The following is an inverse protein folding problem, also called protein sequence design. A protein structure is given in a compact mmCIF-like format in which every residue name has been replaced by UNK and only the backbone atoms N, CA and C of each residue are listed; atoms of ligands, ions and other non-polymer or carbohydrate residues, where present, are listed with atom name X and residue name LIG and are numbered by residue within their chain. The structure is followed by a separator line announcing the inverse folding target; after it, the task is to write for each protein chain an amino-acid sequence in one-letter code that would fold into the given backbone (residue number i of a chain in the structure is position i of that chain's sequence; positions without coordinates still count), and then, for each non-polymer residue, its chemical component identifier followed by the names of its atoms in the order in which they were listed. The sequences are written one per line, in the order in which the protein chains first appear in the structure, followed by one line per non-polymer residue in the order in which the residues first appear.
data_IF_717949631341
#
_entry.id   IF_717949631341
#
_cell.length_a   1.000
_cell.length_b   1.000
_cell.length_c   1.000
_cell.angle_alpha   90.00
_cell.angle_beta   90.00
_cell.angle_gamma   90.00
#
_symmetry.space_group_name_H-M   'P 1'
#
loop_
_entity.id
_entity.type
_entity.pdbx_description
1 polymer ?
#
# COMPACT_ATOMS: atom_id res chain seq x y z
N UNK A 1 -16.96 -2.23 5.44
CA UNK A 1 -18.14 -2.52 4.73
C UNK A 1 -17.75 -3.18 3.69
N UNK A 2 -18.71 -4.60 3.28
CA UNK A 2 -18.23 -5.75 1.90
C UNK A 2 -18.30 -4.58 0.71
N UNK A 3 -17.39 -4.95 0.35
CA UNK A 3 -16.58 -4.73 -1.38
C UNK A 3 -17.07 -5.41 -2.13
N UNK A 4 -16.49 -5.86 -3.43
CA UNK A 4 -17.11 -6.61 -4.28
C UNK A 4 -16.79 -8.02 -4.21
N UNK A 5 -16.81 -8.89 -4.30
CA UNK A 5 -16.35 -10.56 -4.07
C UNK A 5 -15.76 -10.82 -6.07
N UNK A 6 -15.71 -10.08 -6.46
CA UNK A 6 -15.38 -10.57 -7.86
C UNK A 6 -14.61 -9.26 -8.85
N UNK A 7 -13.47 -9.82 -9.33
CA UNK A 7 -13.01 -8.63 -9.82
C UNK A 7 -13.30 -8.17 -11.33
N UNK A 8 -13.26 -6.84 -11.34
CA UNK A 8 -13.72 -7.06 -12.95
C UNK A 8 -14.39 -4.90 -12.99
N UNK A 9 -13.78 -4.75 -13.89
CA UNK A 9 -14.42 -3.38 -14.51
C UNK A 9 -16.23 -2.28 -14.04
N UNK A 10 -16.18 -1.24 -13.90
CA UNK A 10 -17.31 -0.61 -13.16
C UNK A 10 -18.41 -0.67 -13.96
N UNK A 11 -19.42 -0.56 -13.71
CA UNK A 11 -20.44 -0.92 -14.21
C UNK A 11 -22.37 -0.29 -13.84
N UNK A 12 -22.91 0.03 -14.54
CA UNK A 12 -24.24 0.72 -14.15
C UNK A 12 -24.68 -0.78 -13.14
N UNK A 13 -25.33 0.17 -11.68
CA UNK A 13 -25.71 -1.48 -10.76
C UNK A 13 -24.85 -2.32 -10.54
N UNK A 14 -23.62 -2.42 -10.26
CA UNK A 14 -22.15 -2.64 -9.56
C UNK A 14 -22.22 -2.20 -8.33
N UNK A 15 -22.51 -1.11 -8.07
CA UNK A 15 -22.50 -0.14 -6.61
C UNK A 15 -22.21 -1.64 -5.60
N UNK A 16 -21.69 -0.99 -4.59
CA UNK A 16 -21.36 -2.07 -3.21
C UNK A 16 -21.34 -1.33 -1.75
N UNK A 17 -21.79 -1.74 -1.10
CA UNK A 17 -21.67 -0.67 0.61
C UNK A 17 -20.26 -0.71 0.91
N UNK A 18 -19.24 -0.68 0.19
CA UNK A 18 -17.74 -0.87 0.14
C UNK A 18 -17.75 0.42 -0.91
N UNK A 19 -17.89 0.49 -1.77
CA UNK A 19 -17.76 1.65 -3.06
C UNK A 19 -18.76 2.39 -2.41
N UNK A 20 -19.69 2.66 -1.87
CA UNK A 20 -20.50 3.70 -1.76
C UNK A 20 -19.92 4.44 -0.41
N UNK A 21 -19.43 3.56 0.75
CA UNK A 21 -18.90 4.18 1.92
C UNK A 21 -17.76 4.88 1.32
N UNK A 22 -16.69 4.52 0.27
CA UNK A 22 -15.53 5.45 -0.26
C UNK A 22 -16.25 6.57 -0.94
N UNK A 23 -17.47 6.83 -1.41
CA UNK A 23 -18.25 8.05 -1.89
C UNK A 23 -18.11 8.72 -0.75
N UNK A 24 -19.03 8.07 0.00
CA UNK A 24 -19.61 9.11 1.50
C UNK A 24 -17.74 9.51 2.11
N UNK A 25 -17.06 9.27 2.24
CA UNK A 25 -15.75 9.60 2.90
C UNK A 25 -14.85 10.84 2.28
N UNK A 26 -15.36 10.21 0.55
CA UNK A 26 -14.51 11.07 -0.26
C UNK A 26 -14.91 12.57 -0.05
N UNK A 27 -16.45 12.84 -0.23
CA UNK A 27 -17.50 13.78 -0.01
C UNK A 27 -17.35 14.46 1.49
N UNK A 28 -16.89 13.62 2.59
CA UNK A 28 -16.66 14.61 3.92
C UNK A 28 -15.30 15.23 3.51
N UNK A 29 -16.38 16.53 3.99
CA UNK A 29 -15.11 18.23 4.28
C UNK A 29 -14.41 17.92 5.67
N UNK A 30 -13.09 17.15 5.54
CA UNK A 30 -12.20 16.99 6.41
C UNK A 30 -12.10 18.83 6.67
N UNK A 31 -11.60 19.45 7.63
CA UNK A 31 -11.48 20.65 8.24
C UNK A 31 -10.25 21.46 8.10
N UNK A 32 -9.34 20.22 7.92
CA UNK A 32 -7.88 21.17 7.14
C UNK A 32 -7.97 20.43 5.82
N UNK A 33 -8.71 20.39 5.01
CA UNK A 33 -8.59 19.98 3.75
C UNK A 33 -7.83 18.61 3.14
N UNK A 34 -7.48 17.65 3.89
CA UNK A 34 -6.69 16.95 3.98
C UNK A 34 -7.28 15.75 2.82
N UNK A 35 -6.76 15.13 1.74
CA UNK A 35 -7.62 13.87 1.10
C UNK A 35 -7.80 12.53 1.81
N UNK A 36 -8.54 12.05 0.96
CA UNK A 36 -8.97 10.24 1.56
C UNK A 36 -7.62 9.59 0.95
N UNK A 37 -6.81 9.32 1.82
CA UNK A 37 -5.94 8.41 0.95
C UNK A 37 -6.47 7.09 1.27
N UNK A 38 -6.65 6.18 -0.08
CA UNK A 38 -7.45 4.86 0.19
C UNK A 38 -5.91 3.64 -0.54
N UNK A 39 -6.03 3.36 0.38
CA UNK A 39 -4.64 1.95 0.25
C UNK A 39 -5.45 0.72 -0.37
N UNK A 40 -4.78 0.34 -1.42
CA UNK A 40 -5.48 -0.67 -2.19
C UNK A 40 -4.40 -1.97 -2.42
N UNK A 41 -4.78 -2.73 -1.35
CA UNK A 41 -3.69 -4.02 -0.89
C UNK A 41 -4.35 -5.17 -1.77
N UNK A 42 -5.19 -4.82 -2.93
CA UNK A 42 -5.96 -6.18 -3.80
C UNK A 42 -5.93 -5.31 -4.74
N UNK A 43 -7.62 -6.07 -5.34
CA UNK A 43 -8.34 -5.31 -6.54
C UNK A 43 -8.81 -4.09 -6.48
N UNK A 44 -8.39 -3.20 -7.55
CA UNK A 44 -8.90 -1.91 -7.61
C UNK A 44 -10.54 -1.72 -8.11
N UNK A 45 -11.58 -2.26 -8.08
CA UNK A 45 -12.65 -2.63 -8.38
C UNK A 45 -13.54 -1.72 -7.52
N UNK A 46 -13.30 -1.84 -6.13
CA UNK A 46 -14.65 -0.57 -5.43
C UNK A 46 -14.33 0.71 -6.29
N UNK A 47 -12.93 0.94 -5.81
CA UNK A 47 -12.25 2.43 -6.40
C UNK A 47 -12.35 2.57 -7.95
N UNK A 48 -12.69 1.43 -8.79
CA UNK A 48 -13.45 2.16 -9.85
C UNK A 48 -14.57 2.34 -10.28
N UNK A 49 -15.72 1.00 -9.15
CA UNK A 49 -17.12 1.33 -9.19
C UNK A 49 -16.76 2.86 -8.68
N UNK A 50 -16.94 3.14 -7.17
CA UNK A 50 -16.71 4.72 -6.67
C UNK A 50 -16.79 6.10 -8.03
N UNK A 51 -15.50 5.53 -8.36
CA UNK A 51 -14.95 6.70 -9.09
C UNK A 51 -16.20 6.62 -10.77
N UNK A 52 -16.56 5.63 -10.53
CA UNK A 52 -17.87 5.14 -11.92
C UNK A 52 -19.20 6.12 -11.70
N UNK A 53 -19.64 5.55 -10.30
CA UNK A 53 -20.80 6.21 -9.72
C UNK A 53 -20.61 7.61 -9.25
N UNK A 54 -19.68 8.18 -9.08
CA UNK A 54 -19.46 9.50 -8.52
C UNK A 54 -17.63 9.99 -9.21
N UNK A 55 -17.79 10.73 -10.19
CA UNK A 55 -16.40 10.89 -10.60
C UNK A 55 -15.98 12.01 -9.98
N UNK A 56 -16.58 12.67 -9.42
CA UNK A 56 -16.63 14.49 -8.74
C UNK A 56 -15.44 13.68 -7.30
N UNK A 57 -15.33 12.62 -6.76
CA UNK A 57 -14.02 12.02 -5.70
C UNK A 57 -12.60 12.12 -6.75
N UNK A 58 -12.61 11.97 -7.70
CA UNK A 58 -11.33 12.03 -7.82
C UNK A 58 -10.37 13.17 -7.39
N UNK A 59 -10.70 14.29 -7.51
CA UNK A 59 -9.90 15.10 -7.24
C UNK A 59 -9.59 15.28 -4.88
N UNK A 60 -10.63 14.68 -4.54
CA UNK A 60 -10.63 14.15 -3.18
C UNK A 60 -9.92 13.45 -2.57
N UNK A 61 -9.66 12.04 -3.08
CA UNK A 61 -8.95 11.16 -3.06
C UNK A 61 -7.54 11.32 -3.49
N UNK A 62 -6.60 10.20 -2.51
CA UNK A 62 -5.04 9.79 -2.99
C UNK A 62 -5.25 7.97 -3.09
N UNK A 63 -4.77 7.61 -4.37
CA UNK A 63 -4.52 6.12 -4.50
C UNK A 63 -3.57 5.74 -3.86
N UNK A 64 -3.03 4.59 -3.22
CA UNK A 64 -1.78 3.78 -3.78
C UNK A 64 -2.17 2.44 -3.04
N UNK A 65 -1.88 1.92 -4.43
CA UNK A 65 -2.46 0.54 -5.12
C UNK A 65 -1.02 -0.36 -5.32
N UNK A 66 -1.14 -1.72 -4.46
CA UNK A 66 -0.38 -2.75 -4.44
C UNK A 66 -0.67 -3.19 -6.16
N UNK A 67 0.24 -3.04 -7.17
CA UNK A 67 -0.23 -3.68 -8.67
C UNK A 67 0.33 -5.11 -8.47
N UNK A 68 1.16 -5.53 -9.71
CA UNK A 68 1.78 -6.92 -10.01
C UNK A 68 0.73 -7.86 -10.20
N UNK A 69 0.57 -8.67 -8.66
CA UNK A 69 -0.68 -9.75 -9.22
C UNK A 69 -1.96 -9.38 -8.87
N UNK A 70 -2.16 -8.77 -8.40
CA UNK A 70 -3.20 -7.48 -8.47
C UNK A 70 -3.83 -7.07 -9.57
N UNK A 71 -3.09 -6.60 -10.22
CA UNK A 71 -2.68 -5.80 -11.98
C UNK A 71 -3.42 -7.04 -12.57
N UNK A 72 -3.21 -8.09 -12.85
CA UNK A 72 -3.27 -9.29 -13.69
C UNK A 72 -4.41 -9.82 -12.61
N UNK A 73 -4.78 -9.90 -11.69
CA UNK A 73 -6.21 -10.67 -11.46
C UNK A 73 -7.78 -9.49 -11.55
N UNK A 74 -7.52 -8.12 -11.74
CA UNK A 74 -8.31 -7.19 -12.19
C UNK A 74 -7.80 -5.65 -12.96
N UNK A 75 -7.16 -6.28 -13.95
CA UNK A 75 -7.07 -5.59 -15.59
C UNK A 75 -7.84 -4.46 -15.87
N UNK A 76 -9.00 -5.38 -15.77
CA UNK A 76 -9.94 -4.81 -16.45
C UNK A 76 -10.26 -3.21 -15.44
N UNK A 77 -10.40 -3.52 -14.28
CA UNK A 77 -10.51 -1.94 -13.00
C UNK A 77 -9.44 -0.84 -13.67
N UNK A 78 -8.18 -1.60 -13.27
CA UNK A 78 -6.90 -1.02 -13.45
C UNK A 78 -6.65 -0.08 -15.19
N UNK A 79 -7.11 -0.98 -16.06
CA UNK A 79 -7.45 -0.20 -17.13
C UNK A 79 -8.15 0.84 -17.40
N UNK A 80 -9.47 0.38 -16.81
CA UNK A 80 -10.47 1.46 -17.20
C UNK A 80 -10.10 2.89 -16.00
N UNK A 81 -9.72 2.45 -15.33
CA UNK A 81 -9.30 4.16 -14.36
C UNK A 81 -7.68 4.47 -15.80
N UNK A 82 -6.80 4.33 -15.69
CA UNK A 82 -5.52 4.40 -16.46
C UNK A 82 -6.30 5.00 -17.69
N UNK A 83 -6.53 4.63 -18.33
CA UNK A 83 -7.63 5.04 -20.01
C UNK A 83 -8.42 6.25 -19.40
N UNK A 84 -8.86 6.94 -18.45
CA UNK A 84 -9.33 7.94 -18.15
C UNK A 84 -8.53 9.08 -17.18
N UNK A 85 -7.10 9.22 -17.13
CA UNK A 85 -6.16 10.04 -16.40
C UNK A 85 -6.27 10.97 -16.96
N UNK A 86 -6.12 11.36 -18.29
CA UNK A 86 -5.96 12.70 -19.13
C UNK A 86 -7.27 13.14 -19.17
N UNK A 87 -8.04 12.49 -19.71
CA UNK A 87 -9.55 13.46 -19.65
C UNK A 87 -10.73 13.47 -18.73
N UNK A 88 -10.48 12.14 -17.93
CA UNK A 88 -11.90 12.44 -16.84
C UNK A 88 -11.34 12.99 -15.37
N UNK A 89 -10.15 12.08 -14.93
CA UNK A 89 -9.41 12.20 -13.96
C UNK A 89 -8.51 12.84 -13.93
N UNK A 90 -8.17 13.84 -14.45
CA UNK A 90 -6.36 14.65 -14.63
C UNK A 90 -6.11 14.89 -13.01
N UNK A 91 -7.28 14.93 -12.30
CA UNK A 91 -6.34 15.31 -10.98
C UNK A 91 -6.25 14.53 -9.72
N UNK A 92 -6.57 13.17 -10.37
CA UNK A 92 -6.65 11.95 -10.01
C UNK A 92 -4.72 11.39 -9.18
N UNK A 93 -5.10 11.54 -7.96
CA UNK A 93 -3.12 11.05 -7.27
C UNK A 93 -3.62 9.90 -7.30
N UNK A 94 -2.40 9.23 -8.06
CA UNK A 94 -2.84 7.32 -7.85
C UNK A 94 -0.72 7.25 -7.94
N UNK A 95 -0.74 5.95 -6.77
CA UNK A 95 0.74 5.70 -6.72
C UNK A 95 0.40 4.06 -6.90
N UNK A 96 0.85 3.44 -8.22
CA UNK A 96 1.11 2.42 -8.52
C UNK A 96 2.07 1.40 -8.21
N UNK A 97 2.50 0.62 -7.31
CA UNK A 97 3.71 0.21 -6.49
C UNK A 97 3.28 -1.14 -6.91
N UNK A 98 4.16 -1.69 -8.65
CA UNK A 98 4.30 -2.99 -9.25
C UNK A 98 3.97 -2.73 -10.53
N UNK A 99 4.42 -2.20 -11.00
CA UNK A 99 4.28 -2.51 -13.05
C UNK A 99 4.25 -3.90 -13.04
N UNK A 100 3.53 -4.19 -14.45
CA UNK A 100 4.17 -5.45 -15.43
C UNK A 100 4.90 -5.21 -16.30
N UNK A 101 5.87 -5.88 -16.42
CA UNK A 101 5.74 -7.32 -16.03
C UNK A 101 6.00 -7.53 -14.82
N UNK A 102 5.64 -8.37 -13.93
CA UNK A 102 5.65 -9.08 -12.88
C UNK A 102 7.01 -8.94 -12.01
N UNK A 103 7.80 -9.18 -10.88
CA UNK A 103 9.08 -8.91 -10.61
C UNK A 103 9.76 -8.05 -11.02
N UNK A 104 9.51 -7.30 -12.30
CA UNK A 104 10.49 -6.13 -13.27
C UNK A 104 10.86 -5.08 -12.03
N UNK A 105 10.04 -4.22 -11.25
CA UNK A 105 9.94 -3.32 -10.94
C UNK A 105 9.22 -2.84 -9.38
N UNK A 106 8.56 -4.04 -8.91
CA UNK A 106 7.66 -4.85 -7.95
C UNK A 106 8.65 -3.92 -6.61
N UNK A 107 8.35 -2.64 -6.14
CA UNK A 107 9.20 -1.92 -5.29
C UNK A 107 8.82 -2.52 -3.91
N UNK A 108 7.36 -2.48 -4.26
CA UNK A 108 6.98 -2.88 -2.68
C UNK A 108 7.38 -4.51 -1.76
N UNK A 109 8.16 -5.37 -2.69
CA UNK A 109 8.79 -6.27 -2.16
C UNK A 109 9.79 -6.34 -1.17
N UNK A 110 10.44 -4.73 -1.63
CA UNK A 110 11.64 -4.60 -0.70
C UNK A 110 11.48 -4.76 0.79
N UNK A 111 10.56 -4.80 1.10
CA UNK A 111 9.59 -4.23 2.48
C UNK A 111 10.01 -6.25 2.83
N UNK A 112 9.87 -7.23 2.66
CA UNK A 112 10.90 -8.16 2.63
C UNK A 112 11.44 -8.97 2.29
N UNK A 113 11.77 -8.58 0.54
CA UNK A 113 13.26 -9.48 0.38
C UNK A 113 14.34 -8.95 0.70
N UNK A 114 14.80 -7.26 0.58
CA UNK A 114 16.05 -6.93 1.06
C UNK A 114 16.38 -6.70 2.57
N UNK A 115 17.31 -5.51 2.77
CA UNK A 115 17.91 -4.96 3.58
C UNK A 115 18.65 -5.68 4.58
N UNK A 116 18.50 -5.59 5.56
CA UNK A 116 19.71 -6.35 7.15
C UNK A 116 18.60 -7.74 6.75
N UNK A 117 18.94 -8.39 7.05
CA UNK A 117 17.78 -9.76 7.11
C UNK A 117 18.59 -11.02 8.14
N UNK A 118 19.33 -10.03 8.86
CA UNK A 118 20.70 -11.11 10.19
C UNK A 118 19.71 -10.92 11.59
N UNK A 119 19.62 -11.89 12.27
CA UNK A 119 19.33 -11.69 13.28
C UNK A 119 17.66 -11.48 13.92
N UNK A 120 17.33 -10.09 14.71
CA UNK A 120 15.83 -10.03 14.50
C UNK A 120 15.47 -8.93 13.86
N UNK A 121 16.44 -9.08 12.39
CA UNK A 121 15.78 -8.07 11.11
C UNK A 121 15.68 -8.91 10.21
N UNK A 122 15.61 -10.46 10.85
CA UNK A 122 15.11 -11.35 9.36
C UNK A 122 13.58 -11.48 9.64
N UNK A 123 13.15 -11.85 8.30
CA UNK A 123 11.40 -12.18 8.71
C UNK A 123 10.84 -13.09 9.26
N UNK A 124 12.23 -14.21 9.79
CA UNK A 124 11.23 -15.02 11.10
C UNK A 124 11.65 -14.53 12.76
N UNK A 125 13.06 -13.97 12.38
CA UNK A 125 13.78 -13.64 13.69
C UNK A 125 13.04 -12.54 14.31
N UNK A 126 12.74 -11.77 13.18
CA UNK A 126 11.42 -10.64 13.83
C UNK A 126 10.42 -11.17 14.28
N UNK A 127 9.64 -11.52 13.91
CA UNK A 127 8.45 -12.49 14.65
C UNK A 127 8.75 -12.96 15.91
N UNK A 128 9.58 -14.37 15.83
CA UNK A 128 9.95 -14.64 17.12
C UNK A 128 9.91 -13.40 18.30
N UNK A 129 11.16 -12.84 18.09
CA UNK A 129 11.90 -11.63 18.95
C UNK A 129 11.45 -10.47 19.21
N UNK A 130 10.48 -10.24 18.69
CA UNK A 130 9.85 -9.08 18.93
C UNK A 130 8.34 -9.08 18.76
N UNK A 131 7.85 -10.36 18.30
CA UNK A 131 5.79 -10.04 17.85
C UNK A 131 5.68 -11.12 18.76
N UNK A 132 6.03 -12.34 18.83
CA UNK A 132 5.62 -13.55 19.79
C UNK A 132 5.49 -12.78 21.20
N UNK A 133 4.10 -13.46 22.09
CA UNK A 133 3.95 -13.45 23.69
C UNK A 133 3.97 -11.95 23.40
N UNK A 134 3.27 -11.14 22.54
CA UNK A 134 2.38 -9.94 23.21
C UNK A 134 0.91 -10.29 22.77
N UNK A 135 0.64 -10.97 23.64
CA UNK A 135 -0.90 -11.42 23.73
C UNK A 135 -1.42 -12.33 22.42
N UNK A 136 -2.81 -12.08 22.29
CA UNK A 136 -3.07 -13.00 21.11
C UNK A 136 -2.91 -12.60 19.99
N UNK A 137 -2.51 -11.24 19.83
CA UNK A 137 -2.57 -11.00 18.52
C UNK A 137 -1.00 -11.18 17.80
N UNK A 138 -0.20 -10.90 18.99
CA UNK A 138 1.30 -11.61 18.48
C UNK A 138 1.52 -12.74 18.41
N UNK A 139 0.50 -14.01 19.07
CA UNK A 139 0.80 -15.35 19.25
C UNK A 139 -0.31 -15.39 17.41
N UNK A 140 -1.07 -15.20 17.28
CA UNK A 140 -1.52 -15.28 16.19
C UNK A 140 -1.40 -15.09 14.84
N UNK A 141 0.05 -13.94 14.56
CA UNK A 141 0.60 -13.42 14.21
C UNK A 141 1.22 -14.65 12.78
N UNK A 142 0.86 -13.96 10.96
CA UNK A 142 0.96 -15.08 10.42
C UNK A 142 2.71 -15.08 9.98
N UNK A 143 2.91 -15.95 9.58
CA UNK A 143 3.97 -15.78 8.77
C UNK A 143 3.06 -16.72 6.84
N UNK A 144 4.11 -16.12 5.77
CA UNK A 144 3.38 -16.48 4.88
C UNK A 144 4.09 -18.22 4.72
N UNK A 145 2.89 -18.55 3.49
CA UNK A 145 3.30 -19.96 3.32
C UNK A 145 4.23 -19.91 2.21
N UNK A 146 4.15 -19.02 1.05
CA UNK A 146 4.77 -19.03 0.08
C UNK A 146 5.49 -17.28 0.01
N UNK A 147 6.60 -17.20 -0.21
CA UNK A 147 7.87 -17.83 0.03
C UNK A 147 7.49 -18.41 2.01
N UNK A 148 7.79 -19.65 1.95
CA UNK A 148 7.78 -20.03 3.37
C UNK A 148 8.35 -19.22 4.10
N UNK A 149 7.64 -19.04 5.59
CA UNK A 149 8.09 -18.49 6.80
C UNK A 149 8.62 -17.04 6.63
N UNK A 150 8.02 -16.23 5.89
CA UNK A 150 8.72 -15.19 5.37
C UNK A 150 7.12 -13.75 6.03
N UNK A 151 7.77 -12.78 6.83
CA UNK A 151 7.21 -11.78 6.77
C UNK A 151 6.83 -10.87 5.56
N UNK A 152 5.95 -11.42 4.79
CA UNK A 152 5.07 -11.33 3.69
C UNK A 152 4.07 -10.25 3.50
N UNK A 153 4.58 -8.81 4.20
CA UNK A 153 3.59 -7.57 4.75
C UNK A 153 3.84 -6.70 2.82
N UNK A 154 3.74 -7.35 1.71
CA UNK A 154 3.54 -6.64 0.51
C UNK A 154 2.76 -5.95 0.21
N UNK A 155 1.75 -5.35 1.21
CA UNK A 155 0.46 -4.13 1.59
C UNK A 155 1.64 -3.26 2.20
N UNK A 156 2.36 -3.10 2.97
CA UNK A 156 1.91 -2.57 3.81
C UNK A 156 3.44 -1.57 3.79
N UNK A 157 4.10 -1.56 2.35
CA UNK A 157 4.58 -0.17 2.28
C UNK A 157 3.38 1.35 1.50
N UNK A 158 2.38 0.86 1.44
CA UNK A 158 1.30 1.67 1.42
C UNK A 158 1.11 2.23 2.38
N UNK A 159 0.95 1.83 3.89
CA UNK A 159 0.96 2.66 4.96
C UNK A 159 2.91 3.29 5.49
N UNK A 160 3.52 2.64 5.47
CA UNK A 160 4.70 2.93 5.49
C UNK A 160 5.23 4.31 4.63
N UNK A 161 4.30 4.36 3.64
CA UNK A 161 4.93 5.74 2.69
C UNK A 161 4.32 7.18 3.75
N UNK A 162 2.46 6.54 4.09
CA UNK A 162 2.20 7.73 5.15
C UNK A 162 2.57 7.66 6.40
N UNK A 163 3.96 7.06 7.25
CA UNK A 163 4.33 7.33 8.23
C UNK A 163 5.44 7.89 8.38
N UNK A 164 6.14 7.49 6.87
CA UNK A 164 7.57 8.03 7.15
C UNK A 164 7.71 9.10 7.15
N UNK A 165 7.22 10.41 6.92
CA UNK A 165 7.15 12.01 6.97
C UNK A 165 7.15 12.42 8.92
N UNK A 166 6.17 11.31 9.58
CA UNK A 166 5.98 11.47 10.80
C UNK A 166 6.66 10.82 11.58
N UNK A 167 7.29 9.66 11.44
CA UNK A 167 8.02 8.68 11.99
C UNK A 167 9.68 8.77 11.96
N UNK A 168 10.12 9.09 10.52
CA UNK A 168 11.59 9.34 10.67
C UNK A 168 11.49 10.86 10.11
N UNK A 169 11.03 11.93 10.02
CA UNK A 169 10.68 12.73 8.82
C UNK A 169 11.96 12.78 7.53
N UNK A 170 11.07 11.66 6.91
CA UNK A 170 12.04 11.24 5.61
C UNK A 170 10.87 11.40 4.59
N UNK A 171 10.80 11.99 3.61
CA UNK A 171 9.89 12.14 2.53
C UNK A 171 9.02 12.93 2.41
N UNK A 172 8.08 12.84 1.78
CA UNK A 172 6.61 14.15 2.18
C UNK A 172 5.80 13.26 1.00
N UNK A 173 4.13 13.11 1.89
CA UNK A 173 3.77 12.70 1.30
C UNK A 173 2.67 13.23 0.18
N UNK A 174 2.97 14.56 0.01
CA UNK A 174 2.98 15.67 -1.41
C UNK A 174 3.61 14.96 -2.50
N UNK A 175 5.02 14.49 -2.18
CA UNK A 175 5.97 14.54 -3.17
C UNK A 175 6.56 12.90 -3.52
N UNK A 176 5.76 12.24 -4.06
CA UNK A 176 6.40 10.62 -4.11
C UNK A 176 7.64 10.19 -4.64
N UNK A 177 8.78 11.93 -5.08
CA UNK A 177 9.60 11.23 -5.90
C UNK A 177 10.31 11.41 -4.81
N UNK A 178 10.62 11.89 -3.64
CA UNK A 178 11.21 11.24 -2.56
C UNK A 178 11.67 10.52 -1.85
N UNK A 179 12.92 9.74 -1.41
CA UNK A 179 12.76 8.58 -0.69
C UNK A 179 11.68 8.42 0.50
N UNK A 180 11.27 7.59 0.58
CA UNK A 180 10.12 7.05 1.96
C UNK A 180 10.31 5.93 2.49
N UNK A 181 9.98 5.15 3.59
CA UNK A 181 9.69 4.17 4.04
C UNK A 181 8.96 3.13 3.04
N UNK A 182 8.10 4.11 2.58
CA UNK A 182 7.11 3.22 1.16
C UNK A 182 7.69 2.76 -0.21
N UNK A 183 8.86 3.53 -0.76
CA UNK A 183 9.31 3.87 -1.41
C UNK A 183 9.84 4.78 -2.05
N UNK A 184 10.32 5.16 -3.67
CA UNK A 184 10.26 6.41 -4.60
C UNK A 184 9.73 6.03 -5.80
N UNK A 185 9.00 7.10 -5.86
CA UNK A 185 8.29 6.66 -7.21
C UNK A 185 8.74 7.69 -8.41
N UNK A 186 8.22 7.75 -9.11
CA UNK A 186 8.37 8.65 -10.94
C UNK A 186 7.66 9.04 -11.26
N UNK A 187 6.78 9.98 -12.04
CA UNK A 187 6.13 10.44 -13.02
C UNK A 187 6.04 9.09 -14.10
N UNK A 188 4.88 8.14 -14.48
CA UNK A 188 4.90 7.16 -15.70
C UNK A 188 5.17 8.02 -17.06
N UNK A 189 4.77 9.59 -16.87
CA UNK A 189 4.69 10.21 -17.91
C UNK A 189 4.53 11.65 -17.37
N UNK A 190 5.47 12.56 -16.93
CA UNK A 190 4.59 13.99 -16.78
C UNK A 190 4.13 14.89 -17.71
N UNK A 191 4.01 14.55 -18.74
CA UNK A 191 3.39 15.46 -19.63
C UNK A 191 1.70 15.11 -19.61
N UNK A 192 1.42 13.91 -20.00
CA UNK A 192 0.15 13.45 -19.85
C UNK A 192 -0.51 12.51 -18.45
N UNK A 193 0.31 12.33 -17.33
CA UNK A 193 -0.42 11.98 -16.31
C UNK A 193 0.42 12.70 -15.36
N UNK A 194 -0.04 14.06 -15.02
CA UNK A 194 1.00 14.48 -13.91
C UNK A 194 0.69 14.09 -12.44
N UNK A 195 -0.21 13.34 -12.20
CA UNK A 195 -0.58 12.97 -10.39
C UNK A 195 -0.28 11.62 -10.23
N UNK A 196 -0.02 10.84 -11.69
CA UNK A 196 0.42 8.97 -11.85
C UNK A 196 1.28 8.68 -11.70
N UNK A 197 2.09 8.30 -10.36
CA UNK A 197 3.04 7.43 -9.83
C UNK A 197 3.62 6.11 -10.30
N UNK A 198 4.48 6.07 -10.94
CA UNK A 198 4.85 4.13 -10.79
C UNK A 198 6.12 4.08 -9.98
N UNK A 199 6.92 2.77 -10.08
CA UNK A 199 8.05 2.41 -9.51
C UNK A 199 8.84 3.34 -10.10
N UNK A 200 10.40 3.97 -9.41
CA UNK A 200 11.62 3.76 -9.76
C UNK A 200 12.21 2.79 -10.56
N UNK A 201 12.33 2.72 -12.08
CA UNK A 201 13.01 1.21 -12.37
C UNK A 201 14.91 1.73 -12.28
N UNK A 202 15.44 1.43 -11.10
CA UNK A 202 16.88 0.90 -11.07
C UNK A 202 17.37 0.29 -11.57
N UNK A 203 17.58 -0.46 -13.04
CA UNK A 203 18.34 -1.33 -13.55
C UNK A 203 17.60 -2.91 -13.54
N UNK A 204 17.53 -3.05 -12.36
CA UNK A 204 17.54 -4.16 -11.82
C UNK A 204 16.66 -4.51 -10.46
N UNK A 205 15.75 -5.43 -10.47
CA UNK A 205 14.62 -5.79 -8.95
C UNK A 205 15.21 -5.23 -8.25
N UNK A 206 16.27 -5.86 -7.50
CA UNK A 206 16.57 -5.81 -6.29
C UNK A 206 16.99 -4.24 -5.85
N UNK A 207 17.49 -3.64 -7.36
CA UNK A 207 17.83 -1.76 -6.86
C UNK A 207 16.60 -1.38 -7.23
N UNK A 208 15.52 -1.91 -7.11
CA UNK A 208 14.30 -0.95 -6.78
C UNK A 208 13.88 -1.32 -5.91
N UNK A 209 13.45 -2.44 -5.19
CA UNK A 209 13.26 -3.12 -4.08
C UNK A 209 13.85 -2.47 -2.82
N UNK A 210 15.29 -1.82 -3.14
CA UNK A 210 16.22 -1.38 -2.49
C UNK A 210 15.99 0.32 -1.88
N UNK A 211 14.46 0.56 -2.65
CA UNK A 211 14.14 2.11 -2.52
C UNK A 211 13.51 2.06 -1.00
N UNK A 212 12.87 0.87 -0.68
CA UNK A 212 12.09 0.55 0.58
C UNK A 212 13.18 -0.40 1.64
N UNK A 213 13.84 -1.23 1.07
CA UNK A 213 14.89 -2.39 1.73
C UNK A 213 15.70 -1.70 2.87
N UNK A 214 16.60 -0.72 2.27
CA UNK A 214 17.08 0.43 2.84
C UNK A 214 16.59 0.84 4.46
N UNK A 215 15.55 0.59 4.46
CA UNK A 215 14.78 1.36 5.73
C UNK A 215 14.44 0.66 6.46
N UNK A 216 14.62 -1.08 6.54
CA UNK A 216 14.16 -1.85 6.61
C UNK A 216 14.72 -1.59 8.42
N UNK A 217 15.42 -1.65 8.85
CA UNK A 217 15.99 -1.83 10.13
C UNK A 217 14.64 -0.35 11.38
N UNK A 218 14.75 0.66 10.33
CA UNK A 218 14.05 1.68 10.77
C UNK A 218 12.68 1.35 11.13
N UNK A 219 12.28 1.01 9.83
CA UNK A 219 10.29 0.44 10.13
C UNK A 219 10.13 -0.25 10.72
N UNK A 220 11.25 -1.33 11.22
CA UNK A 220 11.10 -2.34 12.20
C UNK A 220 11.14 -2.01 12.97
N UNK A 221 11.96 -1.10 13.46
CA UNK A 221 12.35 -0.51 15.12
C UNK A 221 10.92 0.25 15.55
N UNK A 222 9.99 0.95 14.66
CA UNK A 222 9.09 1.84 15.14
C UNK A 222 8.14 0.78 15.09
N UNK A 223 8.07 -0.85 14.36
CA UNK A 223 7.10 -1.44 14.62
C UNK A 223 7.46 -2.28 16.17
N UNK A 224 8.67 -2.95 16.52
CA UNK A 224 9.19 -3.58 18.00
C UNK A 224 8.42 -2.54 18.66
N UNK A 225 9.08 -1.26 18.90
CA UNK A 225 8.14 -0.62 19.93
C UNK A 225 6.59 -0.83 19.98
N UNK A 226 5.95 -0.52 19.17
CA UNK A 226 4.44 -0.64 19.31
C UNK A 226 3.99 -2.08 19.38
N UNK A 227 5.06 -3.12 19.20
CA UNK A 227 4.69 -4.40 19.75
C UNK A 227 4.66 -4.57 21.27
N UNK A 228 5.90 -3.64 22.30
CA UNK A 228 6.26 -3.50 23.22
C UNK A 228 4.93 -2.97 23.94
N UNK A 229 4.04 -2.35 23.52
CA UNK A 229 2.27 -2.28 24.29
C UNK A 229 1.88 -2.60 24.45
N UNK A 230 1.69 -4.10 23.59
CA UNK A 230 0.62 -5.16 23.93
C UNK A 230 1.51 -5.95 24.68
N UNK A 231 1.49 -5.39 26.13
CA UNK A 231 1.84 -6.49 27.16
C UNK A 231 0.78 -7.49 27.44
N UNK A 232 1.46 -8.67 27.66
CA UNK A 232 0.39 -9.67 27.75
C UNK A 232 -0.38 -9.48 29.36
N UNK A 233 -1.37 -9.44 29.52
CA UNK A 233 -2.21 -9.34 31.02
C UNK A 233 -1.44 -10.86 31.93
N UNK A 234 -1.02 -10.60 33.06
CA UNK A 234 -0.62 -11.54 33.42
C UNK A 234 -1.94 -12.63 33.67
N UNK A 235 -1.78 -14.04 32.97
CA UNK A 235 -2.82 -15.02 32.92
C UNK A 235 -3.16 -15.00 34.70
N UNK A 236 -4.59 -14.89 35.13
CA UNK A 236 -4.99 -14.89 36.31
C UNK A 236 -5.30 -16.88 36.37
N UNK A 237 -4.36 -16.82 37.62
CA UNK A 237 -4.16 -18.35 37.66
C UNK A 237 -5.19 -19.31 38.11
N UNK A 238 -6.07 -20.12 37.48
CA UNK A 238 -7.30 -20.63 37.85
C UNK A 238 -7.03 -21.55 38.75
#
# INVERSE_FOLDING_TARGET
RQGQQTPGGPAAGRATPGSQLLIERALYQDPQGRPLWVLVWGSLTDVAQALHDDPSIAASIRIYSIGSSNTMADEASRDWLRARLDDQFPNLWWIENGLLPRRSTDTFRGVYQGGVQEGEWGNQGFVQANVRGHGAAGDAFPLATSPKDTLKEGDSPSMLYLLSPLRARVGDVDDPSQPSWGGRFRREDAAKYPHYWVDLFRGDPDACQWTISRWRVDFLNDWKERWSWYVAEPRKSR
#
